data_IF_192848133617
#
_entry.id   IF_192848133617
#
_cell.length_a   1.000
_cell.length_b   1.000
_cell.length_c   1.000
_cell.angle_alpha   90.00
_cell.angle_beta   90.00
_cell.angle_gamma   90.00
#
_symmetry.space_group_name_H-M   'P 1'
#
loop_
_entity.id
_entity.type
_entity.pdbx_description
1 polymer ?
#
# COMPACT_ATOMS: atom_id res chain seq x y z
N UNK A 1 21.68 -7.53 1.16
CA UNK A 1 21.33 -7.21 2.70
C UNK A 1 20.22 -6.07 2.71
N UNK A 2 19.39 -6.44 3.19
CA UNK A 2 18.05 -5.91 3.39
C UNK A 2 18.41 -4.38 4.36
N UNK A 3 18.49 -3.40 4.02
CA UNK A 3 18.48 -2.17 5.42
C UNK A 3 16.83 -1.51 5.19
N UNK A 4 16.45 -1.84 6.40
CA UNK A 4 14.61 -1.91 6.50
C UNK A 4 14.21 -0.07 6.69
N UNK A 5 14.97 0.28 7.30
CA UNK A 5 14.61 1.94 7.04
C UNK A 5 14.43 2.53 6.24
N UNK A 6 14.62 1.66 4.55
CA UNK A 6 14.69 2.23 3.28
C UNK A 6 14.00 1.19 2.58
N UNK A 7 13.23 0.15 3.10
CA UNK A 7 12.38 -0.58 2.55
C UNK A 7 10.87 -0.10 2.34
N UNK A 8 10.60 -0.05 1.25
CA UNK A 8 9.43 0.30 1.20
C UNK A 8 8.30 -0.45 1.60
N UNK A 9 8.02 -1.26 2.42
CA UNK A 9 7.29 -2.20 2.53
C UNK A 9 7.47 -2.24 4.04
N UNK A 10 8.98 -2.02 5.02
CA UNK A 10 8.67 -1.25 6.21
C UNK A 10 8.38 0.65 6.64
N UNK A 11 8.33 0.88 5.37
CA UNK A 11 8.14 2.69 6.20
C UNK A 11 6.40 2.52 5.60
N UNK A 12 6.28 1.76 5.39
CA UNK A 12 4.23 1.82 4.42
C UNK A 12 3.15 0.94 5.96
N UNK A 13 4.35 0.09 6.23
CA UNK A 13 3.57 -1.04 7.39
C UNK A 13 3.96 -0.28 8.67
N UNK A 14 5.43 -0.55 9.40
CA UNK A 14 6.07 -0.45 10.62
C UNK A 14 6.15 1.53 10.63
N UNK A 15 6.47 2.53 9.69
CA UNK A 15 7.27 3.73 10.38
C UNK A 15 5.54 4.47 10.96
N UNK A 16 5.99 4.88 11.83
CA UNK A 16 5.03 5.90 12.32
C UNK A 16 5.69 7.31 12.17
N UNK A 17 5.15 8.41 11.96
CA UNK A 17 5.69 9.48 11.56
C UNK A 17 5.95 9.71 9.86
N UNK A 18 6.33 11.07 9.53
CA UNK A 18 6.52 11.68 7.97
C UNK A 18 7.14 10.75 7.43
N UNK A 19 7.03 10.54 6.13
CA UNK A 19 7.89 10.03 4.81
C UNK A 19 9.06 11.17 4.51
N UNK A 20 10.12 10.18 4.43
CA UNK A 20 11.07 11.07 3.70
C UNK A 20 10.84 10.90 2.22
N UNK A 21 11.32 12.35 1.35
CA UNK A 21 11.07 12.62 0.52
C UNK A 21 11.76 11.95 -0.82
N UNK A 22 12.70 11.33 -0.62
CA UNK A 22 13.03 9.98 -1.18
C UNK A 22 12.18 8.69 -1.17
N UNK A 23 11.69 8.72 -0.20
CA UNK A 23 10.45 7.40 0.01
C UNK A 23 9.22 7.75 -0.89
N UNK A 24 8.91 8.67 -0.85
CA UNK A 24 7.70 9.56 -1.55
C UNK A 24 7.92 9.08 -3.23
N UNK A 25 9.33 9.47 -3.25
CA UNK A 25 9.51 9.98 -4.85
C UNK A 25 9.52 7.89 -5.77
N UNK A 26 9.75 6.81 -4.75
CA UNK A 26 9.18 5.61 -5.06
C UNK A 26 8.60 5.45 -4.79
N UNK A 27 7.19 5.86 -3.89
CA UNK A 27 6.32 4.69 -3.60
C UNK A 27 5.62 4.61 -5.13
N UNK A 28 5.42 5.14 -6.05
CA UNK A 28 4.62 4.78 -6.44
C UNK A 28 2.71 4.92 -6.29
N UNK A 29 1.88 4.38 -6.37
CA UNK A 29 0.51 3.77 -6.27
C UNK A 29 0.92 2.74 -4.65
N UNK A 30 1.62 2.21 -4.46
CA UNK A 30 1.58 1.49 -3.19
C UNK A 30 1.18 2.06 -1.74
N UNK A 31 -0.03 2.09 -1.32
CA UNK A 31 -0.27 2.51 -0.01
C UNK A 31 -0.12 1.77 0.97
N UNK A 32 0.54 0.25 1.31
CA UNK A 32 0.31 -0.61 2.11
C UNK A 32 1.07 -2.00 1.28
N UNK A 33 2.58 -1.92 2.03
CA UNK A 33 3.66 -3.32 1.30
C UNK A 33 4.44 -3.17 0.31
N UNK A 34 5.28 -4.02 -0.29
CA UNK A 34 5.59 -3.56 -1.65
C UNK A 34 6.39 -5.08 -1.87
N UNK A 35 5.76 -5.73 -3.17
CA UNK A 35 6.24 -6.78 -3.30
C UNK A 35 7.55 -6.42 -4.65
N UNK A 36 8.09 -5.71 -5.20
CA UNK A 36 8.68 -5.18 -6.25
C UNK A 36 10.06 -6.42 -5.75
N UNK A 37 10.18 -6.94 -4.82
CA UNK A 37 11.86 -7.57 -4.82
C UNK A 37 10.87 -8.98 -4.75
N UNK A 38 9.72 -9.30 -4.43
CA UNK A 38 9.01 -10.76 -5.09
C UNK A 38 9.10 -10.96 -6.48
N UNK A 39 8.37 -9.95 -7.25
CA UNK A 39 8.15 -9.77 -8.52
C UNK A 39 9.25 -9.95 -9.68
N UNK A 40 10.31 -9.44 -9.15
CA UNK A 40 11.82 -9.39 -10.05
C UNK A 40 12.09 -10.57 -10.13
N UNK A 41 11.59 -11.58 -8.93
CA UNK A 41 12.38 -12.78 -8.06
C UNK A 41 12.29 -13.77 -9.34
N UNK A 42 13.00 -14.79 -9.91
CA UNK A 42 12.84 -15.77 -11.09
C UNK A 42 12.42 -16.93 -10.84
N UNK A 43 12.46 -17.04 -9.20
CA UNK A 43 11.80 -18.59 -8.59
C UNK A 43 10.07 -18.32 -8.47
N UNK A 44 9.78 -16.84 -8.39
CA UNK A 44 8.09 -16.57 -8.30
C UNK A 44 7.65 -16.54 -9.50
N UNK A 45 8.27 -16.50 -10.95
CA UNK A 45 7.52 -16.51 -12.37
C UNK A 45 7.05 -17.22 -12.37
N UNK A 46 5.62 -16.93 -13.26
CA UNK A 46 4.58 -17.78 -13.12
C UNK A 46 3.87 -18.91 -12.45
N UNK A 47 4.27 -18.33 -11.21
CA UNK A 47 3.41 -19.29 -9.97
C UNK A 47 1.94 -18.68 -10.11
N UNK A 48 1.25 -19.67 -9.77
CA UNK A 48 -0.04 -19.18 -10.09
C UNK A 48 -0.34 -18.95 -8.78
N UNK A 49 -1.65 -18.11 -8.42
CA UNK A 49 -2.33 -17.28 -7.70
C UNK A 49 -2.58 -18.45 -6.44
N UNK A 50 -2.90 -18.68 -5.31
CA UNK A 50 -3.71 -19.56 -4.19
C UNK A 50 -4.88 -19.66 -4.37
N UNK A 51 -5.39 -20.52 -4.56
CA UNK A 51 -7.15 -20.72 -4.27
C UNK A 51 -7.83 -20.58 -2.86
N UNK A 52 -7.41 -20.19 -1.79
CA UNK A 52 -8.04 -20.16 -0.45
C UNK A 52 -8.71 -18.76 -0.80
N UNK A 53 -10.07 -18.88 -0.83
CA UNK A 53 -11.25 -18.55 -0.88
C UNK A 53 -11.55 -17.01 0.72
N UNK A 54 -10.65 -17.54 1.09
CA UNK A 54 -10.60 -16.94 2.70
C UNK A 54 -9.59 -15.57 2.37
N UNK A 55 -8.78 -15.83 1.57
CA UNK A 55 -7.99 -14.65 1.11
C UNK A 55 -8.17 -13.99 -0.16
N UNK A 56 -9.49 -14.15 -1.06
CA UNK A 56 -10.17 -13.63 -1.76
C UNK A 56 -10.54 -11.79 -1.39
N UNK A 57 -9.97 -10.84 -1.95
CA UNK A 57 -10.25 -9.54 -1.51
C UNK A 57 -11.89 -9.39 -1.79
N UNK A 58 -12.53 -8.31 -0.59
CA UNK A 58 -13.70 -8.61 -0.88
C UNK A 58 -13.89 -7.20 -2.36
N UNK A 59 -15.23 -7.28 -2.94
CA UNK A 59 -16.17 -6.66 -4.30
C UNK A 59 -15.83 -5.25 -3.42
N UNK A 60 -15.94 -4.41 -2.64
CA UNK A 60 -15.95 -3.25 -2.10
C UNK A 60 -14.53 -2.67 -2.17
N UNK A 61 -13.74 -3.52 -1.85
CA UNK A 61 -12.21 -3.03 -2.04
C UNK A 61 -11.84 -3.26 -3.42
N UNK A 62 -12.39 -4.42 -4.26
CA UNK A 62 -11.66 -3.72 -5.75
C UNK A 62 -12.51 -3.00 -6.44
N UNK A 63 -13.13 -2.00 -5.62
CA UNK A 63 -14.60 -1.45 -6.89
C UNK A 63 -14.06 0.41 -6.06
N UNK A 64 -13.17 0.45 -5.03
CA UNK A 64 -12.68 1.41 -5.02
C UNK A 64 -11.91 2.52 -5.59
N UNK A 65 -12.55 4.01 -5.96
CA UNK A 65 -11.80 4.32 -6.83
C UNK A 65 -10.49 5.63 -6.06
N UNK A 66 -9.92 6.15 -6.73
CA UNK A 66 -9.18 7.38 -6.43
C UNK A 66 -9.86 8.47 -5.44
N UNK A 67 -11.10 8.84 -5.81
CA UNK A 67 -11.57 9.91 -4.87
C UNK A 67 -11.91 8.84 -3.59
N UNK A 68 -12.45 7.73 -3.62
CA UNK A 68 -13.00 6.88 -2.37
C UNK A 68 -11.43 6.51 -1.46
N UNK A 69 -10.55 6.53 -2.21
CA UNK A 69 -9.13 6.57 -1.21
C UNK A 69 -8.81 7.66 -0.70
N UNK A 70 -9.14 8.49 -1.40
CA UNK A 70 -8.70 10.32 -0.86
C UNK A 70 -9.59 10.56 -0.01
N UNK A 71 -11.23 10.14 0.47
CA UNK A 71 -12.35 10.38 1.09
C UNK A 71 -12.45 9.63 2.15
N UNK A 72 -11.28 8.40 2.44
CA UNK A 72 -11.27 7.10 3.01
C UNK A 72 -11.47 7.59 4.62
N UNK A 73 -12.72 7.25 5.26
CA UNK A 73 -13.11 7.30 6.61
C UNK A 73 -12.36 6.60 7.34
N UNK A 74 -12.51 6.35 8.81
CA UNK A 74 -11.97 5.52 9.84
C UNK A 74 -12.91 4.10 10.25
N UNK A 75 -14.36 4.95 9.85
CA UNK A 75 -15.77 4.08 9.60
C UNK A 75 -14.95 2.47 8.50
N UNK A 76 -15.01 3.61 7.36
CA UNK A 76 -14.55 2.81 6.31
C UNK A 76 -13.43 1.42 6.02
N UNK A 77 -12.27 2.44 6.75
CA UNK A 77 -10.93 1.38 6.98
C UNK A 77 -11.18 0.27 7.64
N UNK A 78 -11.84 0.65 8.77
CA UNK A 78 -12.41 -0.40 10.25
C UNK A 78 -13.16 -1.71 9.35
N UNK A 79 -14.32 -1.59 8.83
CA UNK A 79 -14.65 -2.29 7.62
C UNK A 79 -14.29 -2.97 7.28
N UNK A 80 -13.40 -1.97 5.79
CA UNK A 80 -12.91 -2.59 4.79
C UNK A 80 -11.88 -3.78 5.07
N UNK A 81 -10.92 -3.49 6.27
CA UNK A 81 -9.72 -4.53 6.36
C UNK A 81 -9.71 -4.91 7.57
N UNK A 82 -11.26 -5.12 8.02
CA UNK A 82 -11.43 -6.20 9.21
C UNK A 82 -10.83 -7.48 9.15
N UNK A 83 -9.70 -8.39 10.11
CA UNK A 83 -8.87 -9.24 9.99
C UNK A 83 -8.13 -9.17 9.09
N UNK A 84 -7.94 -8.11 8.38
CA UNK A 84 -6.28 -8.05 7.16
C UNK A 84 -5.20 -7.68 8.31
N UNK A 85 -4.14 -8.00 7.51
CA UNK A 85 -3.05 -7.61 7.57
C UNK A 85 -2.68 -5.76 7.82
N UNK A 86 -3.15 -5.07 7.11
CA UNK A 86 -3.18 -3.70 6.88
C UNK A 86 -3.51 -2.84 8.07
N UNK A 87 -4.44 -3.83 9.15
CA UNK A 87 -4.51 -3.16 10.19
C UNK A 87 -3.02 -2.73 11.20
N UNK A 88 -2.49 -3.45 10.52
CA UNK A 88 -0.51 -3.05 11.47
C UNK A 88 -0.54 -1.54 10.84
N UNK A 89 -0.60 -0.95 9.79
CA UNK A 89 -0.48 0.55 9.65
C UNK A 89 -1.20 1.34 10.30
N UNK A 90 -2.22 0.97 10.95
CA UNK A 90 -3.52 1.71 11.53
C UNK A 90 -3.84 2.73 10.10
N UNK A 91 -4.92 3.47 10.62
CA UNK A 91 -5.55 4.45 9.92
C UNK A 91 -4.77 5.75 9.44
N UNK A 92 -4.32 6.19 10.68
CA UNK A 92 -3.59 7.30 10.19
C UNK A 92 -2.41 7.04 9.39
N UNK A 93 -1.62 5.79 9.57
CA UNK A 93 -0.61 5.40 8.68
C UNK A 93 -0.78 5.01 7.23
N UNK A 94 -2.44 4.47 7.16
CA UNK A 94 -2.39 3.96 5.80
C UNK A 94 -2.90 5.32 4.73
N UNK A 95 -3.63 6.45 6.02
CA UNK A 95 -3.83 7.80 5.03
C UNK A 95 -2.56 8.47 4.82
N UNK A 96 -1.50 8.60 5.61
CA UNK A 96 -0.20 8.85 5.00
C UNK A 96 0.20 8.58 3.93
N UNK A 97 0.40 7.31 3.82
CA UNK A 97 0.69 6.72 2.35
C UNK A 97 -0.49 6.86 1.29
N UNK A 98 -1.60 6.48 1.84
CA UNK A 98 -2.45 7.12 0.14
C UNK A 98 -2.25 8.83 0.25
N UNK A 99 -2.09 9.72 0.96
CA UNK A 99 -1.69 11.20 0.38
C UNK A 99 -0.41 11.16 -0.37
N UNK A 100 0.63 10.97 0.51
CA UNK A 100 1.76 10.76 -0.36
C UNK A 100 1.83 10.21 -1.75
N UNK A 101 0.85 9.12 -1.76
CA UNK A 101 0.97 8.29 -3.06
C UNK A 101 0.53 9.47 -4.09
N UNK A 102 -0.87 9.72 -3.68
CA UNK A 102 -1.55 10.88 -4.60
C UNK A 102 -0.54 12.10 -4.78
N UNK A 103 0.12 12.95 -4.02
CA UNK A 103 1.06 13.70 -4.17
C UNK A 103 1.78 13.46 -4.81
N UNK A 104 2.95 12.01 -5.11
CA UNK A 104 3.39 11.98 -6.14
C UNK A 104 2.91 11.71 -7.53
N UNK A 105 1.96 11.36 -7.63
CA UNK A 105 1.25 11.30 -9.01
C UNK A 105 0.46 12.56 -9.65
N UNK A 106 0.44 13.79 -8.91
CA UNK A 106 0.20 14.87 -9.12
C UNK A 106 1.22 15.72 -9.88
N UNK A 107 2.84 15.38 -9.39
CA UNK A 107 4.13 15.93 -9.71
C UNK A 107 4.36 15.32 -10.90
N UNK A 108 3.42 14.09 -11.96
CA UNK A 108 4.31 12.97 -12.92
C UNK A 108 3.12 13.30 -14.20
N UNK A 109 2.11 14.81 -13.93
CA UNK A 109 1.11 15.05 -14.84
C UNK A 109 1.41 16.18 -15.95
N UNK A 110 2.77 16.30 -15.76
CA UNK A 110 3.28 17.19 -16.21
C UNK A 110 4.99 16.75 -17.22
N UNK A 111 4.69 15.78 -17.52
CA UNK A 111 5.94 15.22 -18.49
C UNK A 111 5.36 14.18 -19.55
#
# INVERSE_FOLDING_TARGET
RLDARRCLSCQTIEHRGPLAPATIGCLGDRIYGCDTCQMVCPHNHGVPAGGVPEFAPSGELLSMTVADWAALTEERYRRLFRGSAVKRAKYEGLMRNIRAALSARGGRGNQ
#
